data_IF_044439917741
#
_entry.id   IF_044439917741
#
_cell.length_a   1.000
_cell.length_b   1.000
_cell.length_c   1.000
_cell.angle_alpha   90.00
_cell.angle_beta   90.00
_cell.angle_gamma   90.00
#
_symmetry.space_group_name_H-M   'P 1'
#
loop_
_entity.id
_entity.type
_entity.pdbx_description
1 polymer ?
#
# COMPACT_ATOMS: atom_id res chain seq x y z
N UNK A 1 -43.40 -4.03 10.26
CA UNK A 1 -42.99 -3.62 8.98
C UNK A 1 -41.84 -2.84 9.06
N UNK A 2 -40.97 -3.54 8.14
CA UNK A 2 -39.94 -2.43 7.98
C UNK A 2 -40.34 -1.31 6.97
N UNK A 3 -39.92 -0.44 7.45
CA UNK A 3 -40.61 1.00 6.22
C UNK A 3 -39.86 0.95 4.59
N UNK A 4 -40.94 0.95 3.49
CA UNK A 4 -40.16 0.78 2.18
C UNK A 4 -39.33 2.30 2.08
N UNK A 5 -38.46 2.53 2.44
CA UNK A 5 -37.52 3.47 1.73
C UNK A 5 -37.38 3.33 0.59
N UNK A 6 -38.44 4.41 -0.39
CA UNK A 6 -37.69 4.80 -1.81
C UNK A 6 -36.49 5.66 -1.71
N UNK A 7 -35.33 4.71 -1.43
CA UNK A 7 -34.20 5.76 -1.75
C UNK A 7 -34.35 6.61 -2.94
N UNK A 8 -34.09 7.95 -2.89
CA UNK A 8 -34.34 9.05 -4.35
C UNK A 8 -32.43 8.45 -5.22
N UNK A 9 -33.11 8.52 -5.97
CA UNK A 9 -32.05 8.35 -6.85
C UNK A 9 -30.61 9.40 -7.11
N UNK A 10 -30.48 10.42 -6.12
CA UNK A 10 -30.04 11.44 -5.19
C UNK A 10 -28.96 10.99 -4.34
N UNK A 11 -29.29 10.38 -3.78
CA UNK A 11 -29.14 9.56 -2.34
C UNK A 11 -27.99 8.30 -3.24
N UNK A 12 -28.62 7.75 -4.33
CA UNK A 12 -27.84 7.07 -4.62
C UNK A 12 -26.69 6.66 -5.50
N UNK A 13 -26.51 8.41 -5.82
CA UNK A 13 -25.40 9.18 -6.10
C UNK A 13 -24.34 9.17 -6.03
N UNK A 14 -24.55 9.83 -4.08
CA UNK A 14 -23.94 10.05 -3.39
C UNK A 14 -23.02 8.99 -2.48
N UNK A 15 -23.71 7.63 -3.36
CA UNK A 15 -22.86 6.20 -2.74
C UNK A 15 -21.88 5.54 -3.81
N UNK A 16 -21.95 6.02 -4.90
CA UNK A 16 -20.77 5.17 -5.36
C UNK A 16 -19.81 6.37 -5.01
N UNK A 17 -18.62 6.02 -4.14
CA UNK A 17 -17.59 6.47 -4.40
C UNK A 17 -17.13 6.36 -5.55
N UNK A 18 -16.64 7.91 -5.41
CA UNK A 18 -15.92 8.49 -6.70
C UNK A 18 -14.15 8.43 -5.60
N UNK A 19 -13.23 7.50 -6.61
CA UNK A 19 -12.08 7.19 -6.28
C UNK A 19 -11.54 8.84 -6.94
N UNK A 20 -10.38 8.93 -5.09
CA UNK A 20 -10.10 9.80 -5.42
C UNK A 20 -8.99 10.11 -6.43
N UNK A 21 -8.81 11.63 -6.78
CA UNK A 21 -7.99 11.46 -7.91
C UNK A 21 -5.92 11.52 -7.56
N UNK A 22 -5.46 10.82 -8.71
CA UNK A 22 -4.11 10.51 -8.49
C UNK A 22 -2.95 11.75 -8.27
N UNK A 23 -3.57 12.59 -9.02
CA UNK A 23 -2.87 13.26 -9.30
C UNK A 23 -2.41 14.33 -7.98
N UNK A 24 -1.43 14.55 -7.55
CA UNK A 24 0.19 14.84 -6.72
C UNK A 24 1.28 15.29 -6.86
N UNK A 25 1.47 15.80 -5.57
CA UNK A 25 3.40 16.62 -5.83
C UNK A 25 4.42 15.17 -6.26
N UNK A 26 5.09 15.61 -6.88
CA UNK A 26 6.43 14.46 -7.33
C UNK A 26 7.48 14.59 -6.18
N UNK A 27 7.46 13.33 -5.56
CA UNK A 27 8.62 13.06 -4.84
C UNK A 27 10.37 12.72 -5.16
N UNK A 28 11.14 13.24 -5.18
CA UNK A 28 12.35 13.22 -5.69
C UNK A 28 12.90 12.32 -4.44
N UNK A 29 13.05 11.15 -4.24
CA UNK A 29 13.90 10.28 -3.50
C UNK A 29 15.28 10.57 -3.27
N UNK A 30 16.20 10.72 -4.10
CA UNK A 30 17.40 10.31 -4.25
C UNK A 30 17.73 12.13 -3.78
N UNK A 31 17.13 13.14 -4.02
CA UNK A 31 17.56 14.25 -3.59
C UNK A 31 16.43 15.25 -3.00
N UNK A 32 15.59 14.25 -1.60
CA UNK A 32 15.18 14.88 -0.71
C UNK A 32 14.24 15.65 -1.21
N UNK A 33 14.11 15.99 -1.65
CA UNK A 33 12.76 17.27 -2.27
C UNK A 33 11.14 17.11 -3.07
N UNK A 34 10.37 18.26 -3.07
CA UNK A 34 9.05 17.60 -3.61
C UNK A 34 9.62 18.18 -4.94
N UNK A 35 9.17 18.01 -6.30
CA UNK A 35 9.26 18.64 -7.23
C UNK A 35 7.76 19.40 -7.68
N UNK A 36 7.90 19.25 -9.31
CA UNK A 36 6.36 20.11 -9.61
C UNK A 36 5.23 18.83 -9.26
N UNK A 37 4.27 18.15 -10.01
CA UNK A 37 3.15 16.65 -10.06
C UNK A 37 3.07 16.13 -11.04
N UNK A 38 2.57 14.40 -10.51
CA UNK A 38 3.02 13.45 -10.54
C UNK A 38 1.46 12.96 -11.39
N UNK A 39 0.70 12.14 -11.28
CA UNK A 39 -0.39 11.17 -12.09
C UNK A 39 -0.41 9.79 -12.13
N UNK A 40 -1.75 8.89 -12.29
CA UNK A 40 -1.57 7.66 -12.74
C UNK A 40 -0.57 6.92 -12.08
N UNK A 41 0.27 6.02 -12.78
CA UNK A 41 0.81 5.16 -12.17
C UNK A 41 2.15 5.63 -10.84
N UNK A 42 2.57 6.72 -11.71
CA UNK A 42 3.63 7.19 -10.79
C UNK A 42 3.05 7.91 -9.52
N UNK A 43 1.88 8.32 -9.56
CA UNK A 43 1.50 8.86 -8.14
C UNK A 43 1.33 7.86 -7.35
N UNK A 44 0.57 6.51 -7.78
CA UNK A 44 0.39 4.84 -7.62
C UNK A 44 1.79 3.90 -6.95
N UNK A 45 3.12 4.45 -7.71
CA UNK A 45 4.60 4.19 -7.04
C UNK A 45 4.89 4.84 -5.85
N UNK A 46 4.42 6.22 -5.74
CA UNK A 46 4.68 6.84 -4.62
C UNK A 46 4.17 6.64 -3.06
N UNK A 47 2.84 6.15 -3.77
CA UNK A 47 1.76 5.77 -2.25
C UNK A 47 2.55 4.51 -1.91
N UNK A 48 2.23 3.37 -2.86
CA UNK A 48 3.24 1.84 -2.32
C UNK A 48 4.33 2.06 -1.97
N UNK A 49 5.70 3.50 -1.50
CA UNK A 49 6.61 3.28 -1.67
C UNK A 49 5.99 3.93 -0.21
N UNK A 50 5.35 5.09 0.43
CA UNK A 50 4.92 5.59 1.67
C UNK A 50 4.14 4.71 2.51
N UNK A 51 3.56 4.17 1.93
CA UNK A 51 2.58 2.84 2.61
C UNK A 51 3.56 2.07 3.46
N UNK A 52 4.34 1.25 2.39
CA UNK A 52 5.51 0.69 2.51
C UNK A 52 6.52 0.84 4.03
N UNK A 53 7.18 2.04 3.97
CA UNK A 53 8.10 2.84 4.53
C UNK A 53 7.47 3.58 5.81
N UNK A 54 5.97 3.43 5.98
CA UNK A 54 5.29 3.76 7.26
C UNK A 54 5.00 2.77 7.92
N UNK A 55 5.40 2.37 9.17
CA UNK A 55 4.80 1.48 10.47
C UNK A 55 3.68 1.86 10.64
N UNK A 56 2.66 1.51 10.73
CA UNK A 56 1.30 1.79 11.09
C UNK A 56 1.03 2.02 12.74
N UNK A 57 0.31 2.59 12.81
CA UNK A 57 -0.05 3.32 14.06
C UNK A 57 0.84 4.26 15.06
N UNK A 58 2.11 4.46 14.57
CA UNK A 58 3.03 5.22 14.88
C UNK A 58 3.04 6.72 14.77
N UNK A 59 2.02 7.03 13.81
CA UNK A 59 1.90 8.44 13.77
C UNK A 59 0.53 8.67 13.49
N UNK A 60 0.36 10.00 14.81
CA UNK A 60 -1.35 10.65 14.43
C UNK A 60 -1.94 10.99 13.76
N UNK A 61 -0.92 11.42 12.48
CA UNK A 61 -1.55 11.96 11.07
C UNK A 61 -1.84 11.36 10.54
N UNK A 62 -1.51 9.93 10.69
CA UNK A 62 -2.45 8.63 9.14
C UNK A 62 -3.36 8.26 10.18
N UNK A 63 -4.09 7.48 9.30
CA UNK A 63 -5.74 6.76 9.53
C UNK A 63 -4.80 5.37 10.51
N UNK A 64 -5.64 4.62 11.20
CA UNK A 64 -5.15 3.33 11.26
C UNK A 64 -5.37 2.59 10.26
N UNK A 65 -5.64 3.23 9.32
CA UNK A 65 -5.57 1.70 7.72
C UNK A 65 -4.43 2.14 6.96
N UNK A 66 -3.54 3.20 7.19
CA UNK A 66 -2.32 3.73 6.40
C UNK A 66 -0.93 2.61 7.20
N UNK A 67 -0.15 2.74 6.48
CA UNK A 67 1.29 1.94 6.35
C UNK A 67 1.41 0.50 6.83
N UNK A 68 2.26 -0.08 7.12
CA UNK A 68 2.56 -1.58 7.41
C UNK A 68 3.02 -1.85 8.97
N UNK A 69 2.99 -2.92 9.21
CA UNK A 69 3.25 -3.76 10.49
C UNK A 69 4.47 -4.45 10.59
N UNK A 70 5.45 -3.95 10.57
CA UNK A 70 7.16 -4.65 10.41
C UNK A 70 7.62 -5.07 11.67
N UNK A 71 7.55 -4.22 12.41
CA UNK A 71 8.18 -4.46 13.79
C UNK A 71 8.10 -5.54 14.74
N UNK A 72 6.93 -6.25 14.62
CA UNK A 72 6.85 -7.41 15.11
C UNK A 72 7.28 -8.14 14.46
N UNK A 73 8.05 -8.30 13.86
CA UNK A 73 8.91 -9.01 12.42
C UNK A 73 10.45 -9.82 13.45
N UNK A 74 10.93 -8.27 13.62
CA UNK A 74 11.89 -7.99 15.07
C UNK A 74 11.76 -9.52 16.22
N UNK A 75 13.42 -10.55 14.94
CA UNK A 75 13.63 -11.58 15.84
C UNK A 75 12.74 -12.65 15.91
N UNK A 76 11.81 -12.48 15.03
CA UNK A 76 11.01 -14.06 14.47
C UNK A 76 11.69 -14.87 13.24
N UNK A 77 11.61 -16.22 13.33
CA UNK A 77 12.24 -17.07 12.35
C UNK A 77 11.67 -17.12 11.33
N UNK A 78 12.51 -16.65 9.99
CA UNK A 78 12.46 -16.71 9.03
C UNK A 78 11.16 -17.51 8.40
N UNK A 79 10.63 -18.61 8.69
CA UNK A 79 9.26 -19.63 8.67
C UNK A 79 8.07 -18.64 9.01
N UNK A 80 8.23 -17.84 9.95
CA UNK A 80 6.91 -17.44 10.33
C UNK A 80 6.74 -15.75 9.48
N UNK A 81 8.13 -14.91 9.31
CA UNK A 81 8.26 -13.56 8.70
C UNK A 81 8.19 -13.96 7.46
N UNK A 82 8.60 -14.59 6.23
CA UNK A 82 8.48 -14.63 4.50
C UNK A 82 6.17 -14.64 4.85
N UNK A 83 5.80 -15.37 5.38
CA UNK A 83 4.31 -15.88 4.71
C UNK A 83 3.50 -14.38 5.48
N UNK A 84 4.34 -13.47 6.69
CA UNK A 84 3.44 -12.58 7.58
C UNK A 84 4.13 -11.68 6.67
N UNK A 85 5.18 -11.34 6.11
CA UNK A 85 5.53 -10.36 5.25
C UNK A 85 4.71 -10.34 4.17
N UNK A 86 4.38 -11.65 3.86
CA UNK A 86 3.20 -11.22 2.10
C UNK A 86 2.22 -11.02 2.60
N UNK A 87 1.26 -11.33 3.97
CA UNK A 87 0.48 -10.81 4.40
C UNK A 87 0.04 -10.04 4.50
N UNK A 88 0.83 -9.50 5.51
CA UNK A 88 0.88 -7.41 5.86
C UNK A 88 1.55 -6.51 4.49
N UNK A 89 2.17 -7.12 3.86
CA UNK A 89 2.18 -6.57 2.11
C UNK A 89 1.06 -6.06 1.49
N UNK A 90 0.33 -7.28 1.44
CA UNK A 90 -0.61 -7.21 0.81
C UNK A 90 -2.18 -6.45 1.44
N UNK A 91 -2.34 -6.69 2.64
CA UNK A 91 -3.15 -5.81 3.75
C UNK A 91 -2.79 -4.46 3.45
N UNK A 92 -1.55 -3.82 3.54
CA UNK A 92 -1.61 -2.49 3.72
C UNK A 92 -1.48 -1.92 2.26
N UNK A 93 -1.11 -2.66 1.29
CA UNK A 93 -1.25 -1.91 -0.27
C UNK A 93 -3.18 -2.28 -0.50
N UNK A 94 -4.13 -3.06 -0.43
CA UNK A 94 -5.12 -3.29 -0.65
C UNK A 94 -5.82 -1.81 0.70
N UNK A 95 -5.61 -0.93 0.84
CA UNK A 95 -6.13 -0.20 1.63
C UNK A 95 -5.73 1.12 0.51
N UNK A 96 -5.29 1.11 -0.23
CA UNK A 96 -5.26 2.10 -1.82
C UNK A 96 -5.86 1.74 -2.73
N UNK A 97 -7.37 2.10 -3.11
CA UNK A 97 -8.40 1.71 -3.56
C UNK A 97 -8.09 1.85 -5.25
N UNK A 98 -6.71 2.25 -5.63
CA UNK A 98 -6.04 2.17 -6.54
C UNK A 98 -5.58 1.16 -7.08
N UNK A 99 -5.13 0.09 -6.09
CA UNK A 99 -4.40 -1.24 -6.49
C UNK A 99 -5.70 -2.19 -6.81
N UNK A 100 -5.40 -2.82 -7.55
CA UNK A 100 -6.36 -3.65 -7.72
C UNK A 100 -5.66 -5.53 -7.25
N UNK A 101 -4.85 -5.60 -7.23
CA UNK A 101 -3.99 -6.85 -6.94
C UNK A 101 -2.43 -6.86 -6.57
N UNK A 102 -2.24 -7.96 -5.85
CA UNK A 102 -0.27 -7.56 -5.30
C UNK A 102 -0.40 -9.07 -5.37
N UNK A 103 1.13 -9.64 -5.95
CA UNK A 103 0.97 -10.88 -6.68
C UNK A 103 2.69 -11.20 -6.86
N UNK A 104 3.14 -12.70 -6.98
CA UNK A 104 4.34 -13.02 -7.41
C UNK A 104 5.30 -12.64 -6.56
N UNK A 105 5.40 -12.71 -5.41
CA UNK A 105 6.14 -12.87 -4.46
C UNK A 105 7.36 -13.78 -4.59
N UNK A 106 8.85 -12.86 -4.67
CA UNK A 106 10.01 -13.52 -4.73
C UNK A 106 10.54 -13.29 -3.04
N UNK A 107 10.97 -14.39 -2.46
CA UNK A 107 11.93 -14.29 -1.40
C UNK A 107 13.47 -14.37 -1.48
N UNK A 108 14.08 -13.45 -1.09
CA UNK A 108 15.33 -13.96 -0.61
C UNK A 108 16.00 -13.86 0.69
N UNK A 109 16.56 -15.02 1.03
CA UNK A 109 16.89 -14.77 2.71
C UNK A 109 18.96 -15.00 2.81
N UNK A 110 19.47 -14.69 1.50
CA UNK A 110 20.43 -14.66 1.85
C UNK A 110 21.34 -14.33 2.50
N UNK A 111 21.07 -12.84 2.85
CA UNK A 111 21.75 -11.85 4.16
C UNK A 111 21.16 -12.38 5.16
N UNK A 112 21.86 -13.07 6.42
CA UNK A 112 21.26 -13.15 7.52
C UNK A 112 20.58 -11.91 8.40
N UNK A 113 19.44 -12.00 8.81
CA UNK A 113 18.22 -10.85 9.25
C UNK A 113 18.17 -9.73 8.08
N UNK A 114 17.71 -10.22 6.81
CA UNK A 114 17.16 -9.42 6.10
C UNK A 114 16.55 -10.30 5.04
N UNK A 115 15.05 -10.03 4.69
CA UNK A 115 14.60 -10.31 3.61
C UNK A 115 14.38 -9.21 2.48
N UNK A 116 14.77 -9.84 1.07
CA UNK A 116 14.16 -9.22 0.05
C UNK A 116 13.52 -9.70 -0.44
N UNK A 117 12.43 -9.08 -0.44
CA UNK A 117 11.26 -9.19 -1.38
C UNK A 117 11.24 -8.54 -2.73
N UNK A 118 10.44 -9.13 -3.61
CA UNK A 118 9.63 -8.28 -4.89
C UNK A 118 8.98 -8.98 -5.33
N UNK A 119 8.02 -8.59 -5.92
CA UNK A 119 6.56 -8.48 -6.22
C UNK A 119 5.75 -7.22 -6.79
N UNK A 120 4.86 -7.65 -8.01
CA UNK A 120 4.29 -7.01 -8.49
C UNK A 120 2.41 -6.39 -7.99
N UNK A 121 2.42 -5.24 -8.40
CA UNK A 121 1.30 -4.53 -8.11
C UNK A 121 0.55 -4.54 -9.72
N UNK A 122 -0.66 -4.87 -9.36
CA UNK A 122 -1.86 -4.47 -10.72
C UNK A 122 -2.68 -3.27 -9.97
N UNK A 123 -2.92 -2.27 -10.88
CA UNK A 123 -3.21 -1.03 -10.53
C UNK A 123 -4.39 -0.72 -11.38
N UNK A 124 -5.32 0.41 -11.58
CA UNK A 124 -6.25 1.03 -12.07
C UNK A 124 -5.18 1.63 -13.28
N UNK A 125 -3.95 2.07 -13.00
CA UNK A 125 -3.02 2.61 -14.13
C UNK A 125 -2.06 1.71 -14.45
N UNK A 126 -2.54 0.68 -14.47
CA UNK A 126 -1.09 -0.01 -15.29
C UNK A 126 -0.42 -0.87 -13.87
N UNK A 127 0.73 -1.94 -14.32
CA UNK A 127 1.20 -2.28 -13.31
C UNK A 127 2.89 -1.93 -12.82
N UNK A 128 2.97 -2.12 -11.74
CA UNK A 128 4.43 -1.97 -11.75
C UNK A 128 5.42 -3.62 -10.76
N UNK A 129 6.87 -3.82 -10.96
CA UNK A 129 7.20 -4.27 -9.55
C UNK A 129 7.67 -3.18 -8.84
N UNK A 130 7.97 -4.18 -7.22
CA UNK A 130 8.54 -3.74 -6.41
C UNK A 130 9.33 -4.49 -5.78
N UNK A 131 10.68 -4.03 -5.10
CA UNK A 131 11.39 -4.71 -4.58
C UNK A 131 11.65 -3.51 -2.99
N UNK A 132 11.51 -4.13 -1.48
CA UNK A 132 11.80 -3.98 -1.02
C UNK A 132 12.86 -4.67 -0.14
N UNK A 133 13.54 -4.24 0.59
CA UNK A 133 14.37 -5.20 1.79
C UNK A 133 13.78 -4.60 3.59
N UNK A 134 13.57 -6.21 4.37
CA UNK A 134 13.05 -5.82 5.55
C UNK A 134 14.34 -6.47 6.61
N UNK A 135 14.38 -5.63 7.62
CA UNK A 135 15.70 -5.99 8.46
C UNK A 135 14.33 -6.80 9.70
N UNK A 136 14.43 -8.12 10.09
CA UNK A 136 14.07 -8.91 10.76
C UNK A 136 14.65 -9.75 12.33
#
# INVERSE_FOLDING_TARGET
MIPNLNLDDDILEDLNEKNDPSYTYKMDKENYRILDYCDGLEAVKQAVYKILNTERYDYTIYSQNYGIELEELFGEPTSYVIPELERRIIEALSMDDRIEEVYNFDFNTTSKGIVAVTFHVDTIHGSTKIDMEVEY
#
